data_IF_155798404475
#
_entry.id   IF_155798404475
#
_cell.length_a   1.000
_cell.length_b   1.000
_cell.length_c   1.000
_cell.angle_alpha   90.00
_cell.angle_beta   90.00
_cell.angle_gamma   90.00
#
_symmetry.space_group_name_H-M   'P 1'
#
loop_
_entity.id
_entity.type
_entity.pdbx_description
1 polymer ?
#
# COMPACT_ATOMS: atom_id res chain seq x y z
N UNK A 1 -20.44 7.79 -0.55
CA UNK A 1 -19.59 6.79 -1.01
C UNK A 1 -19.41 6.76 -2.73
N UNK A 2 -18.50 6.57 -2.99
CA UNK A 2 -18.06 6.57 -4.45
C UNK A 2 -18.21 5.55 -5.33
N UNK A 3 -18.80 5.54 -6.72
CA UNK A 3 -18.76 4.56 -7.50
C UNK A 3 -17.87 3.98 -8.60
N UNK A 4 -17.41 3.20 -8.80
CA UNK A 4 -16.68 3.05 -10.04
C UNK A 4 -17.03 1.81 -10.95
N UNK A 5 -16.83 1.89 -12.11
CA UNK A 5 -17.37 1.39 -13.18
C UNK A 5 -16.47 0.11 -13.86
N UNK A 6 -16.49 -1.61 -13.46
CA UNK A 6 -15.08 -2.11 -13.50
C UNK A 6 -15.89 -2.91 -14.87
N UNK A 7 -14.74 -2.70 -16.35
CA UNK A 7 -14.90 -3.61 -17.25
C UNK A 7 -14.04 -4.87 -17.31
N UNK A 8 -14.30 -5.92 -17.68
CA UNK A 8 -13.65 -7.51 -17.36
C UNK A 8 -14.05 -7.63 -18.67
N UNK A 9 -13.14 -8.29 -19.51
CA UNK A 9 -13.39 -9.49 -20.81
C UNK A 9 -14.32 -10.61 -19.97
N UNK A 10 -14.79 -11.14 -20.88
CA UNK A 10 -16.13 -11.85 -20.99
C UNK A 10 -15.78 -13.70 -20.39
N UNK A 11 -14.64 -13.95 -20.47
CA UNK A 11 -14.36 -15.03 -19.86
C UNK A 11 -14.17 -14.79 -18.11
N UNK A 12 -13.25 -13.84 -17.62
CA UNK A 12 -13.12 -13.24 -16.29
C UNK A 12 -14.66 -13.08 -15.62
N UNK A 13 -15.22 -12.40 -16.51
CA UNK A 13 -16.88 -12.01 -16.23
C UNK A 13 -17.40 -13.87 -16.02
N UNK A 14 -17.77 -14.39 -16.59
CA UNK A 14 -17.99 -15.37 -16.02
C UNK A 14 -17.34 -16.43 -15.08
N UNK A 15 -15.98 -17.07 -15.08
CA UNK A 15 -15.15 -17.34 -13.82
C UNK A 15 -15.91 -16.70 -12.39
N UNK A 16 -15.70 -15.35 -12.69
CA UNK A 16 -16.24 -15.13 -11.21
C UNK A 16 -17.62 -15.39 -10.78
N UNK A 17 -18.77 -15.10 -11.65
CA UNK A 17 -19.79 -15.51 -11.84
C UNK A 17 -19.77 -16.96 -11.49
N UNK A 18 -18.96 -17.79 -11.48
CA UNK A 18 -19.02 -19.33 -11.54
C UNK A 18 -18.73 -19.44 -9.97
N UNK A 19 -17.25 -18.53 -9.77
CA UNK A 19 -17.17 -18.79 -8.22
C UNK A 19 -18.18 -18.38 -7.15
N UNK A 20 -18.82 -16.80 -7.49
CA UNK A 20 -19.96 -16.36 -7.03
C UNK A 20 -21.31 -17.25 -6.47
N UNK A 21 -21.66 -17.93 -7.48
CA UNK A 21 -22.59 -19.01 -7.40
C UNK A 21 -22.30 -20.27 -6.53
N UNK A 22 -21.38 -20.58 -6.76
CA UNK A 22 -20.21 -22.15 -5.94
C UNK A 22 -20.47 -21.27 -4.40
N UNK A 23 -20.07 -20.00 -4.06
CA UNK A 23 -19.89 -19.70 -2.86
C UNK A 23 -21.08 -19.34 -1.82
N UNK A 24 -21.91 -19.06 -2.99
CA UNK A 24 -22.71 -18.41 -2.56
C UNK A 24 -23.06 -16.82 -2.26
N UNK A 25 -22.27 -16.18 -2.46
CA UNK A 25 -21.78 -14.77 -1.87
C UNK A 25 -21.95 -13.79 -3.58
N UNK A 26 -22.24 -12.96 -3.53
CA UNK A 26 -22.76 -11.82 -4.24
C UNK A 26 -21.12 -11.28 -4.49
N UNK A 27 -20.84 -10.92 -6.12
CA UNK A 27 -20.03 -10.67 -6.93
C UNK A 27 -19.36 -9.43 -6.01
N UNK A 28 -19.88 -8.40 -5.88
CA UNK A 28 -19.83 -7.22 -5.00
C UNK A 28 -19.07 -7.32 -3.81
N UNK A 29 -19.51 -8.29 -3.10
CA UNK A 29 -18.85 -8.73 -1.90
C UNK A 29 -17.27 -9.14 -2.11
N UNK A 30 -17.35 -10.37 -3.00
CA UNK A 30 -15.76 -10.76 -3.39
C UNK A 30 -15.38 -9.63 -3.88
N UNK A 31 -15.70 -8.84 -4.66
CA UNK A 31 -14.88 -7.67 -5.03
C UNK A 31 -14.10 -6.83 -4.22
N UNK A 32 -15.13 -6.07 -3.24
CA UNK A 32 -14.75 -5.14 -2.16
C UNK A 32 -13.94 -6.19 -0.79
N UNK A 33 -14.07 -7.36 -0.91
CA UNK A 33 -12.98 -8.11 0.18
C UNK A 33 -11.29 -8.09 -0.67
N UNK A 34 -11.81 -8.28 -1.97
CA UNK A 34 -10.21 -8.05 -2.23
C UNK A 34 -9.87 -6.77 -2.54
N UNK A 35 -10.68 -5.72 -2.68
CA UNK A 35 -10.10 -4.27 -2.68
C UNK A 35 -9.22 -4.16 -1.51
N UNK A 36 -10.29 -4.27 0.06
CA UNK A 36 -10.09 -4.48 0.63
C UNK A 36 -8.47 -4.96 1.35
N UNK A 37 -8.30 -6.42 1.18
CA UNK A 37 -7.09 -7.27 0.97
C UNK A 37 -6.11 -6.44 0.39
N UNK A 38 -5.96 -6.21 -0.47
CA UNK A 38 -5.36 -5.50 -1.66
C UNK A 38 -4.45 -4.17 -0.39
N UNK A 39 -5.46 -3.38 -0.52
CA UNK A 39 -5.24 -1.99 0.30
C UNK A 39 -4.51 -1.92 1.43
N UNK A 40 -5.23 -3.51 2.41
CA UNK A 40 -4.75 -3.34 3.75
C UNK A 40 -3.26 -4.28 3.29
N UNK A 41 -3.07 -4.70 3.00
CA UNK A 41 -1.73 -4.97 2.33
C UNK A 41 -0.59 -4.12 1.70
N UNK A 42 -0.58 -3.31 1.47
CA UNK A 42 -0.20 -1.81 0.91
C UNK A 42 -0.42 -0.70 1.86
N UNK A 43 -1.66 -0.82 2.81
CA UNK A 43 -1.63 0.39 3.83
C UNK A 43 0.33 0.84 3.89
N UNK A 44 0.78 -0.29 5.09
CA UNK A 44 1.80 0.56 5.10
C UNK A 44 2.79 1.36 4.16
N UNK A 45 3.06 0.74 2.75
CA UNK A 45 3.11 0.98 1.61
C UNK A 45 2.85 2.98 1.11
N UNK A 46 1.18 2.78 1.00
CA UNK A 46 1.04 3.93 0.63
C UNK A 46 1.26 4.98 1.42
N UNK A 47 1.20 4.99 2.74
CA UNK A 47 1.67 5.67 4.07
C UNK A 47 2.95 6.50 3.41
N UNK A 48 3.76 5.52 3.69
CA UNK A 48 5.23 5.52 3.14
C UNK A 48 5.23 6.66 1.98
N UNK A 49 4.87 6.33 0.85
CA UNK A 49 4.64 6.90 -0.43
C UNK A 49 3.73 7.97 -0.40
N UNK A 50 2.68 8.14 0.27
CA UNK A 50 2.04 9.51 0.49
C UNK A 50 2.38 10.62 1.27
N UNK A 51 3.61 10.60 1.89
CA UNK A 51 4.30 11.79 2.73
C UNK A 51 5.47 11.84 1.44
N UNK A 52 4.97 13.10 0.58
CA UNK A 52 5.70 13.84 0.43
C UNK A 52 7.29 14.00 0.79
N UNK A 53 8.42 13.36 0.57
CA UNK A 53 9.81 14.03 1.29
C UNK A 53 10.15 12.55 1.68
N UNK A 54 9.40 11.64 2.02
CA UNK A 54 9.95 11.01 2.06
C UNK A 54 10.68 9.67 1.46
N UNK A 55 10.06 9.55 0.49
CA UNK A 55 10.97 8.57 -1.20
C UNK A 55 11.97 9.25 -1.50
N UNK A 56 12.20 10.81 -1.44
CA UNK A 56 13.23 12.04 -1.34
C UNK A 56 14.18 11.72 -0.58
N UNK A 57 13.81 11.48 0.89
CA UNK A 57 14.63 11.37 2.30
C UNK A 57 15.35 9.65 1.96
N UNK A 58 14.76 8.60 1.44
CA UNK A 58 15.03 7.49 1.12
C UNK A 58 15.81 7.70 -0.20
N UNK A 59 15.85 8.20 -0.95
CA UNK A 59 16.59 8.48 -2.35
C UNK A 59 18.35 9.02 -1.99
N UNK A 60 17.97 9.99 -1.18
CA UNK A 60 19.08 10.84 -0.35
C UNK A 60 20.00 9.86 0.14
N UNK A 61 19.04 9.20 1.31
CA UNK A 61 19.68 7.92 1.97
C UNK A 61 20.50 6.99 1.40
N UNK A 62 20.26 6.83 0.49
CA UNK A 62 20.73 5.56 -0.26
C UNK A 62 21.75 6.51 -0.90
N UNK A 63 21.69 7.36 -1.41
CA UNK A 63 23.04 8.05 -2.20
C UNK A 63 23.84 8.50 -1.80
N UNK A 64 23.22 9.20 -0.06
CA UNK A 64 24.77 9.31 0.86
C UNK A 64 25.27 7.86 1.55
N UNK A 65 24.62 6.75 1.32
CA UNK A 65 24.78 5.55 1.41
C UNK A 65 26.38 4.91 0.57
N UNK A 66 26.37 5.81 -0.29
CA UNK A 66 27.72 5.10 -0.90
C UNK A 66 28.95 5.72 -0.47
N UNK A 67 28.85 6.51 0.68
CA UNK A 67 29.89 7.02 1.57
C UNK A 67 29.84 6.78 3.04
N UNK A 68 28.57 5.89 3.51
CA UNK A 68 28.18 5.30 4.86
C UNK A 68 28.76 5.94 5.83
N UNK A 69 27.57 7.41 6.43
CA UNK A 69 27.56 7.49 8.02
C UNK A 69 26.81 7.29 8.83
N UNK A 70 26.93 6.06 9.39
CA UNK A 70 26.12 5.66 10.30
C UNK A 70 26.14 6.46 11.67
N UNK A 71 25.35 7.67 12.22
CA UNK A 71 24.78 8.23 13.13
C UNK A 71 23.91 7.26 14.36
N UNK A 72 24.64 7.58 15.83
CA UNK A 72 23.89 6.95 17.02
C UNK A 72 22.97 6.89 16.81
N UNK A 73 21.81 5.91 17.26
CA UNK A 73 20.10 6.42 18.11
C UNK A 73 20.31 7.86 18.56
N UNK A 74 21.21 7.53 19.78
CA UNK A 74 20.85 8.95 20.39
C UNK A 74 21.14 10.51 20.10
N UNK A 75 21.52 10.59 18.85
CA UNK A 75 21.95 11.54 17.66
C UNK A 75 20.92 11.80 17.24
N UNK A 76 20.52 10.84 16.57
CA UNK A 76 18.90 11.17 15.71
C UNK A 76 17.90 11.26 16.17
N UNK A 77 17.61 11.28 17.90
CA UNK A 77 16.53 11.68 18.94
C UNK A 77 17.02 13.06 18.94
N UNK A 78 18.16 13.79 18.73
CA UNK A 78 18.81 15.49 19.23
C UNK A 78 18.01 15.81 17.89
N UNK A 79 18.14 14.93 16.82
CA UNK A 79 18.47 16.18 15.25
C UNK A 79 16.53 16.16 14.68
N UNK A 80 16.04 15.14 15.45
CA UNK A 80 14.45 15.05 15.06
C UNK A 80 13.72 15.66 16.31
N UNK A 81 14.03 16.75 17.18
CA UNK A 81 13.42 17.13 18.27
C UNK A 81 12.29 16.27 18.39
N UNK A 82 12.25 14.98 18.43
CA UNK A 82 11.27 14.02 19.37
C UNK A 82 11.65 13.85 20.95
N UNK A 83 10.82 14.64 21.86
CA UNK A 83 10.41 14.80 23.21
C UNK A 83 10.41 13.29 23.59
N UNK A 84 11.01 13.24 24.92
CA UNK A 84 10.64 11.45 25.18
C UNK A 84 9.22 11.03 25.62
#
# INVERSE_FOLDING_TARGET
MRAYTLRLDDEKADMLKHVSIEEGVNIRIILTELIDNYLQAHRETIEILSKSGWMRSIEKAKTDNAGGNLIKHAEVKKILNVGD
#
